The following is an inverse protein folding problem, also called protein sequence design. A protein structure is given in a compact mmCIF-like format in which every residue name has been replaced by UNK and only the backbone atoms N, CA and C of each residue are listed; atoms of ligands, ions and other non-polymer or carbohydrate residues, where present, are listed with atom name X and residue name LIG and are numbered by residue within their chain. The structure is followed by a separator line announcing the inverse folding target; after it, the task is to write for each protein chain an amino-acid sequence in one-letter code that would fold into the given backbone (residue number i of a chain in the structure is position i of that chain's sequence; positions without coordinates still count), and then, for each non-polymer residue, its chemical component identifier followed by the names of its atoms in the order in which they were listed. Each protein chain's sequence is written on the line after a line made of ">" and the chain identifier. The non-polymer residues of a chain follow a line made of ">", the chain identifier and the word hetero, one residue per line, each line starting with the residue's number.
data_IF_021747222840
#
_entry.id   IF_021747222840
#
_cell.length_a   1.000
_cell.length_b   1.000
_cell.length_c   1.000
_cell.angle_alpha   90.00
_cell.angle_beta   90.00
_cell.angle_gamma   90.00
#
_symmetry.space_group_name_H-M   'P 1'
#
loop_
_entity.id
_entity.type
_entity.pdbx_description
1 polymer ?
#
# COMPACT_ATOMS: atom_id res chain seq x y z
N UNK A 1 4.85 -5.77 6.89
CA UNK A 1 3.37 -6.17 5.92
C UNK A 1 3.91 -6.96 4.42
N UNK A 2 5.09 -6.88 3.71
CA UNK A 2 5.61 -7.46 2.94
C UNK A 2 5.61 -8.99 2.88
N UNK A 3 6.79 -9.31 4.55
CA UNK A 3 6.69 -10.04 4.81
C UNK A 3 5.19 -11.26 5.11
N UNK A 4 4.59 -10.32 5.98
CA UNK A 4 3.09 -10.85 6.29
C UNK A 4 2.52 -11.43 5.25
N UNK A 5 2.74 -10.93 4.07
CA UNK A 5 1.74 -10.84 2.48
C UNK A 5 2.18 -12.16 1.87
N UNK A 6 3.56 -12.08 1.76
CA UNK A 6 4.77 -13.49 1.08
C UNK A 6 4.04 -14.80 2.01
N UNK A 7 4.05 -14.83 3.13
CA UNK A 7 3.74 -15.59 4.31
C UNK A 7 2.37 -16.22 3.56
N UNK A 8 1.46 -15.64 3.74
CA UNK A 8 0.07 -15.68 3.57
C UNK A 8 -0.39 -15.90 2.10
N UNK A 9 0.67 -15.51 1.11
CA UNK A 9 0.29 -15.97 -0.65
C UNK A 9 1.78 -16.48 -1.03
N UNK A 10 2.33 -17.59 -1.00
CA UNK A 10 2.91 -18.31 -1.17
C UNK A 10 3.59 -18.61 -2.85
N UNK A 11 2.61 -18.23 -3.43
CA UNK A 11 2.67 -18.23 -4.56
C UNK A 11 2.43 -17.10 -5.58
N UNK A 12 2.85 -15.55 -5.05
CA UNK A 12 2.89 -14.42 -5.37
C UNK A 12 3.88 -14.06 -4.93
N UNK A 13 4.66 -13.19 -5.83
CA UNK A 13 6.06 -12.44 -5.06
C UNK A 13 5.75 -10.90 -4.70
N UNK A 14 6.25 -10.53 -3.97
CA UNK A 14 5.96 -9.50 -3.00
C UNK A 14 7.47 -8.71 -2.99
N UNK A 15 7.66 -7.21 -3.42
CA UNK A 15 8.58 -6.03 -3.58
C UNK A 15 8.60 -5.24 -1.96
N UNK A 16 8.79 -5.20 -0.74
CA UNK A 16 8.97 -3.96 0.02
C UNK A 16 9.91 -2.59 -0.38
N UNK A 17 9.52 -1.48 -0.83
CA UNK A 17 10.03 -0.23 -1.11
C UNK A 17 9.93 0.51 0.03
N UNK A 18 11.12 1.25 0.24
CA UNK A 18 11.13 2.33 1.58
C UNK A 18 12.42 3.16 1.02
N UNK A 19 12.97 4.49 0.84
CA UNK A 19 13.99 4.81 1.06
C UNK A 19 14.91 4.91 2.80
N UNK A 20 14.04 4.43 3.75
CA UNK A 20 14.54 4.02 5.27
C UNK A 20 15.21 2.71 5.60
N UNK A 21 16.12 2.66 5.28
CA UNK A 21 17.11 1.21 4.72
C UNK A 21 16.93 0.31 6.20
N UNK A 22 16.78 1.61 7.33
CA UNK A 22 17.07 0.35 8.73
C UNK A 22 15.29 -0.45 8.97
N UNK A 23 14.77 -0.01 8.44
CA UNK A 23 12.95 -0.81 8.33
C UNK A 23 12.74 -1.52 7.29
N UNK A 24 13.98 -1.64 6.21
CA UNK A 24 13.70 -2.90 4.89
C UNK A 24 14.90 -3.63 5.90
N UNK A 25 15.73 -3.78 6.63
CA UNK A 25 16.64 -4.24 7.04
C UNK A 25 15.70 -5.68 7.29
N UNK A 26 14.96 -5.16 8.92
CA UNK A 26 14.53 -5.83 9.54
C UNK A 26 13.67 -7.25 8.55
N UNK A 27 12.85 -6.69 7.85
CA UNK A 27 12.11 -8.01 6.43
C UNK A 27 13.05 -8.66 5.77
N UNK A 28 14.25 -7.93 5.20
CA UNK A 28 15.42 -8.21 4.74
C UNK A 28 15.84 -9.42 5.10
N UNK A 29 16.56 -8.98 6.78
CA UNK A 29 17.11 -10.23 6.80
C UNK A 29 16.08 -11.57 7.19
N UNK A 30 14.70 -11.33 8.14
CA UNK A 30 13.81 -12.06 8.16
C UNK A 30 13.48 -13.36 6.86
N UNK A 31 13.43 -12.21 6.25
CA UNK A 31 13.52 -13.12 4.59
C UNK A 31 14.52 -14.26 4.19
N UNK A 32 15.52 -13.72 4.29
CA UNK A 32 16.86 -14.22 4.24
C UNK A 32 17.11 -15.55 5.23
N UNK A 33 17.07 -15.24 6.72
CA UNK A 33 16.99 -15.99 7.48
C UNK A 33 15.73 -17.10 7.56
N UNK A 34 14.77 -17.01 6.35
CA UNK A 34 14.01 -18.25 6.90
C UNK A 34 13.34 -18.49 5.25
N UNK A 35 14.28 -18.66 4.17
CA UNK A 35 14.53 -18.82 3.22
C UNK A 35 13.42 -18.20 2.05
N UNK A 36 12.49 -17.35 2.63
CA UNK A 36 11.81 -16.68 1.51
C UNK A 36 11.88 -16.35 0.35
N UNK A 37 11.87 -16.91 -1.02
CA UNK A 37 12.33 -16.55 -2.13
C UNK A 37 11.15 -15.96 -2.88
N UNK A 38 9.82 -15.55 -2.22
CA UNK A 38 8.66 -14.45 -2.76
C UNK A 38 8.57 -13.31 -2.04
N UNK A 39 9.76 -12.77 -1.15
CA UNK A 39 10.28 -11.66 -0.78
C UNK A 39 11.66 -10.70 -0.72
N UNK A 40 10.85 -9.49 -1.51
CA UNK A 40 12.01 -9.05 -1.77
C UNK A 40 12.45 -7.47 -1.48
N UNK A 41 13.31 -7.10 -1.38
CA UNK A 41 13.25 -5.25 -0.86
C UNK A 41 13.95 -4.39 -1.76
N UNK A 42 13.63 -3.43 -2.07
CA UNK A 42 14.19 -2.07 -3.20
C UNK A 42 14.01 -1.06 -2.01
N UNK A 43 15.73 -0.51 -1.63
CA UNK A 43 15.94 0.81 -1.37
C UNK A 43 15.46 2.04 -2.74
N UNK A 44 14.28 2.60 -2.60
CA UNK A 44 14.53 3.57 -3.49
C UNK A 44 13.06 4.56 -3.41
N UNK A 45 13.05 5.94 -3.91
CA UNK A 45 12.09 6.77 -3.62
C UNK A 45 11.18 5.78 -4.88
N UNK A 46 9.55 5.91 -4.32
CA UNK A 46 8.84 6.25 -5.01
C UNK A 46 8.19 6.42 -5.95
N UNK A 47 9.01 7.71 -6.33
CA UNK A 47 8.56 8.65 -7.48
C UNK A 47 9.80 8.06 -8.43
N UNK A 48 10.41 7.35 -8.68
CA UNK A 48 12.04 6.56 -9.69
C UNK A 48 11.12 5.33 -9.56
N UNK A 49 10.11 4.45 -9.34
CA UNK A 49 9.96 2.51 -9.60
C UNK A 49 10.22 2.72 -10.82
N UNK A 50 9.63 3.43 -11.96
CA UNK A 50 9.98 3.17 -13.51
C UNK A 50 11.19 2.91 -13.54
N UNK A 51 12.43 3.32 -13.26
CA UNK A 51 13.91 3.20 -13.17
C UNK A 51 14.14 1.46 -12.91
N UNK A 52 13.30 0.93 -12.03
CA UNK A 52 13.30 -0.49 -11.53
C UNK A 52 12.92 -1.48 -12.02
N UNK A 53 11.54 -1.18 -11.86
CA UNK A 53 10.46 -1.61 -12.54
C UNK A 53 10.07 -1.27 -13.77
N UNK A 54 9.92 -2.56 -14.83
CA UNK A 54 9.30 -2.57 -16.55
C UNK A 54 7.56 -2.11 -16.00
N UNK A 55 7.16 -1.26 -16.83
CA UNK A 55 5.56 -1.26 -17.30
C UNK A 55 4.89 -2.16 -16.78
N UNK A 56 3.76 -2.55 -16.67
CA UNK A 56 2.67 -3.81 -16.38
C UNK A 56 3.39 -4.79 -15.89
N UNK A 57 3.79 -4.51 -15.06
CA UNK A 57 4.10 -5.66 -14.15
C UNK A 57 4.05 -6.42 -13.01
N UNK A 58 2.89 -5.06 -12.69
CA UNK A 58 2.45 -5.00 -11.00
C UNK A 58 0.91 -5.51 -10.90
N UNK A 59 1.11 -6.57 -10.18
CA UNK A 59 -0.89 -6.55 -9.86
C UNK A 59 -1.32 -6.20 -8.88
N UNK A 60 -0.41 -5.59 -7.99
CA UNK A 60 -1.00 -4.59 -6.59
C UNK A 60 -0.15 -3.63 -6.05
N UNK A 61 -0.53 -2.60 -5.84
CA UNK A 61 0.25 -1.49 -4.97
C UNK A 61 -0.55 -1.54 -3.68
N UNK A 62 0.56 -2.15 -2.70
CA UNK A 62 0.15 -1.59 -0.97
C UNK A 62 0.97 -0.43 -0.76
N UNK A 63 -0.31 0.47 -0.04
CA UNK A 63 0.28 2.08 0.44
C UNK A 63 -0.08 1.53 1.71
N UNK A 64 1.08 1.20 2.69
CA UNK A 64 0.59 0.77 4.25
C UNK A 64 1.63 2.31 4.88
N UNK A 65 0.55 3.19 5.76
CA UNK A 65 1.25 4.14 6.83
C UNK A 65 1.93 5.04 6.36
N UNK A 66 2.07 5.73 5.11
CA UNK A 66 2.46 6.36 4.23
C UNK A 66 2.42 8.09 5.07
N UNK A 67 3.91 8.64 5.37
CA UNK A 67 3.61 9.68 5.33
C UNK A 67 2.54 10.80 4.72
N UNK A 68 1.70 11.44 5.84
CA UNK A 68 0.26 12.31 5.16
C UNK A 68 0.59 13.11 4.89
N UNK A 69 1.76 13.79 4.65
CA UNK A 69 2.15 14.94 4.05
C UNK A 69 1.17 15.93 4.19
N UNK A 70 0.82 16.35 5.61
CA UNK A 70 -0.35 17.23 5.57
C UNK A 70 -0.31 18.96 4.69
N UNK A 71 0.72 19.28 4.59
CA UNK A 71 1.16 20.28 3.75
C UNK A 71 1.49 20.44 2.55
N UNK A 72 1.70 19.40 1.69
CA UNK A 72 1.95 19.05 0.40
C UNK A 72 1.27 18.03 -0.42
N UNK A 73 0.18 18.41 -0.49
CA UNK A 73 -0.48 17.25 -1.61
C UNK A 73 -0.14 16.70 -2.67
N UNK A 74 0.78 17.22 -2.95
CA UNK A 74 1.80 16.81 -4.48
C UNK A 74 2.82 15.58 -3.84
N UNK A 75 2.90 15.66 -2.79
CA UNK A 75 3.81 14.17 -1.95
C UNK A 75 2.76 13.66 -1.51
N UNK A 76 1.44 13.73 -1.55
CA UNK A 76 0.86 12.32 -1.07
C UNK A 76 1.33 11.15 -2.04
N UNK A 77 1.23 9.75 -1.40
CA UNK A 77 1.66 8.70 -2.46
C UNK A 77 0.09 8.32 -3.45
N UNK A 78 -1.00 9.16 -3.01
CA UNK A 78 -2.07 9.17 -3.58
C UNK A 78 -2.79 9.72 -4.32
N UNK A 79 -1.93 11.14 -4.64
CA UNK A 79 -1.70 12.55 -5.38
C UNK A 79 -2.05 11.51 -7.07
N UNK A 80 -2.26 12.38 -7.88
CA UNK A 80 -2.54 12.40 -9.54
C UNK A 80 -1.07 11.94 -10.06
N UNK A 81 0.12 12.80 -9.83
CA UNK A 81 1.49 12.32 -9.89
C UNK A 81 1.69 10.35 -9.62
N UNK A 82 1.39 10.45 -8.85
CA UNK A 82 1.88 9.01 -8.24
C UNK A 82 1.03 8.01 -8.57
N UNK A 83 -0.36 8.26 -8.99
CA UNK A 83 -1.57 7.52 -9.56
C UNK A 83 -1.51 7.76 -11.42
N UNK A 84 -0.52 8.42 -11.87
CA UNK A 84 -0.31 8.38 -13.21
C UNK A 84 1.09 7.21 -13.18
N UNK A 85 1.92 7.71 -12.10
CA UNK A 85 2.78 6.36 -12.26
C UNK A 85 2.69 4.75 -11.73
N UNK A 86 2.13 4.50 -11.33
CA UNK A 86 1.02 3.72 -10.81
C UNK A 86 0.21 2.82 -12.14
N UNK A 87 -0.16 3.51 -12.85
CA UNK A 87 -1.38 3.27 -13.90
C UNK A 87 0.18 2.89 -15.10
N UNK A 88 1.01 3.56 -15.11
CA UNK A 88 2.17 2.55 -16.14
C UNK A 88 2.68 1.22 -15.22
N UNK A 89 2.71 0.81 -14.23
CA UNK A 89 3.39 0.10 -13.60
C UNK A 89 2.46 -1.58 -13.17
N UNK A 90 0.63 -1.07 -13.23
CA UNK A 90 0.30 -1.85 -12.84
C UNK A 90 -0.23 -2.62 -14.35
N UNK A 91 0.00 -3.57 -14.29
CA UNK A 91 -0.99 -4.65 -15.43
C UNK A 91 -2.75 -4.17 -15.53
N UNK A 92 -3.08 -4.29 -16.86
CA UNK A 92 -4.93 -4.24 -16.51
C UNK A 92 -5.49 -4.52 -15.50
N UNK A 93 -6.64 -4.10 -14.76
CA UNK A 93 -7.71 -4.27 -14.18
C UNK A 93 -6.77 -4.61 -12.60
N UNK A 94 -5.03 -4.24 -12.50
CA UNK A 94 -4.45 -4.20 -11.31
C UNK A 94 -5.13 -2.83 -10.40
N UNK A 95 -4.62 -3.56 -8.56
CA UNK A 95 -5.35 -2.21 -8.08
C UNK A 95 -4.24 -1.74 -6.97
N UNK A 96 -4.61 -0.37 -6.68
CA UNK A 96 -3.85 0.19 -5.42
C UNK A 96 -4.84 -0.24 -3.95
N UNK A 97 -3.94 -0.11 -3.04
CA UNK A 97 -4.68 -0.13 -1.51
C UNK A 97 -3.87 0.50 -0.70
N UNK A 98 -4.67 1.35 -0.04
CA UNK A 98 -4.49 2.38 0.86
C UNK A 98 -5.05 1.86 2.04
N UNK A 99 -3.61 1.58 3.21
CA UNK A 99 -4.17 1.43 4.51
C UNK A 99 -2.97 2.80 5.37
N UNK A 100 -4.29 3.31 6.29
CA UNK A 100 -4.14 4.42 7.20
C UNK A 100 -4.54 4.69 8.63
N UNK A 101 -4.02 5.40 9.32
CA UNK A 101 -4.49 6.26 10.54
C UNK A 101 -4.96 7.68 10.43
N UNK A 102 -4.38 8.39 8.75
CA UNK A 102 -4.63 9.42 8.54
C UNK A 102 -6.17 9.69 8.00
N UNK A 103 -7.10 10.27 8.92
CA UNK A 103 -8.40 10.25 8.01
C UNK A 103 -8.00 11.65 6.92
N UNK A 104 -7.41 12.77 6.94
CA UNK A 104 -7.25 13.58 5.64
C UNK A 104 -6.35 12.96 4.81
N UNK A 105 -5.61 11.65 4.94
CA UNK A 105 -4.57 11.31 3.59
C UNK A 105 -5.77 10.72 3.00
N UNK A 106 -6.76 9.83 4.02
CA UNK A 106 -8.02 9.15 3.56
C UNK A 106 -8.91 9.52 2.87
N UNK A 107 -9.52 10.66 3.13
CA UNK A 107 -10.34 11.69 2.07
C UNK A 107 -9.67 12.24 1.07
N UNK A 108 -8.46 12.46 1.63
CA UNK A 108 -7.82 13.30 0.04
C UNK A 108 -7.79 11.96 -0.96
N UNK A 109 -7.78 10.91 -0.50
CA UNK A 109 -7.64 9.95 -1.65
C UNK A 109 -8.62 9.23 -2.25
N UNK A 110 -9.89 9.13 -1.23
CA UNK A 110 -11.27 9.48 -1.54
C UNK A 110 -11.54 10.41 -2.85
N UNK A 111 -11.07 11.68 -2.53
CA UNK A 111 -11.59 12.94 -3.61
C UNK A 111 -10.20 12.69 -4.63
N UNK A 112 -9.44 12.35 -5.03
CA UNK A 112 -8.44 11.90 -6.09
C UNK A 112 -9.34 10.62 -6.67
N UNK A 113 -9.97 9.57 -6.22
CA UNK A 113 -10.66 8.88 -6.86
C UNK A 113 -11.43 9.08 -7.75
N UNK A 114 -12.38 9.46 -6.69
CA UNK A 114 -14.07 10.71 -7.78
C UNK A 114 -13.69 11.43 -8.75
N UNK A 115 -12.29 12.23 -8.79
CA UNK A 115 -11.88 13.15 -9.23
C UNK A 115 -11.26 12.71 -10.80
N UNK A 116 -10.78 11.11 -10.75
CA UNK A 116 -9.84 10.86 -12.07
C UNK A 116 -11.18 9.68 -12.45
N UNK A 117 -12.47 9.51 -11.60
CA UNK A 117 -13.31 8.43 -12.28
C UNK A 117 -12.92 6.88 -11.99
N UNK A 118 -12.26 6.74 -11.11
CA UNK A 118 -11.62 5.70 -10.69
C UNK A 118 -12.71 4.84 -9.76
N UNK A 119 -12.11 3.55 -10.18
CA UNK A 119 -12.94 2.13 -9.06
C UNK A 119 -12.88 1.83 -8.01
N UNK A 120 -13.63 2.49 -6.86
CA UNK A 120 -13.63 1.90 -5.61
C UNK A 120 -14.26 0.33 -6.25
N UNK A 121 -13.09 -0.88 -5.17
CA UNK A 121 -13.49 -2.15 -4.88
C UNK A 121 -13.86 -2.49 -4.11
N UNK A 122 -13.01 -1.86 -3.05
CA UNK A 122 -13.81 -1.91 -1.53
C UNK A 122 -13.39 -0.32 -0.70
N UNK A 123 -13.96 -0.26 0.29
CA UNK A 123 -13.89 0.89 1.36
C UNK A 123 -14.18 0.15 2.53
N UNK A 124 -13.72 0.50 3.80
CA UNK A 124 -13.76 0.25 5.17
C UNK A 124 -13.09 1.27 6.22
N UNK A 125 -14.05 1.97 6.57
CA UNK A 125 -13.69 3.15 7.36
C UNK A 125 -13.07 3.13 8.72
N UNK A 126 -13.21 2.02 9.46
CA UNK A 126 -12.83 1.29 10.52
C UNK A 126 -12.45 -0.57 10.29
N UNK A 127 -10.98 -0.50 10.32
CA UNK A 127 -10.62 -2.08 10.04
C UNK A 127 -10.60 -2.91 10.71
N UNK A 128 -10.79 -2.56 12.02
CA UNK A 128 -10.51 -3.14 13.09
C UNK A 128 -12.49 -3.57 13.97
N UNK A 129 -12.72 -1.89 13.57
CA UNK A 129 -14.33 -2.50 14.64
C UNK A 129 -15.32 -3.23 13.07
N UNK A 130 -15.09 -3.44 12.07
CA UNK A 130 -15.84 -4.00 10.59
C UNK A 130 -15.54 -5.89 10.49
N UNK A 131 -16.36 -6.37 11.21
CA UNK A 131 -16.26 -8.27 11.42
C UNK A 131 -15.98 -8.47 10.06
N UNK A 132 -15.81 -8.09 9.20
CA UNK A 132 -16.10 -8.30 7.48
C UNK A 132 -14.70 -8.05 6.84
N UNK A 133 -13.48 -6.92 7.59
CA UNK A 133 -12.37 -7.19 7.00
C UNK A 133 -11.62 -8.09 6.72
N UNK A 134 -11.27 -7.84 5.59
CA UNK A 134 -10.28 -9.04 5.11
C UNK A 134 -9.37 -9.45 6.09
N UNK A 135 -8.84 -10.54 6.39
CA UNK A 135 -7.70 -11.00 7.10
C UNK A 135 -6.14 -10.45 7.17
N UNK A 136 -6.13 -10.63 5.65
CA UNK A 136 -5.07 -9.70 5.26
C UNK A 136 -4.89 -8.18 5.88
N UNK A 137 -6.20 -7.30 6.00
CA UNK A 137 -6.09 -6.38 6.54
C UNK A 137 -5.91 -6.35 8.56
N UNK A 138 -6.48 -7.47 9.04
CA UNK A 138 -6.53 -7.55 10.64
C UNK A 138 -5.07 -8.14 11.03
N UNK A 139 -4.89 -9.23 10.27
CA UNK A 139 -3.83 -10.37 10.45
C UNK A 139 -2.54 -9.83 10.87
N UNK A 140 -2.13 -9.16 9.41
CA UNK A 140 -1.00 -8.39 9.38
C UNK A 140 -0.64 -6.90 9.94
N UNK A 141 -0.21 -7.16 10.58
CA UNK A 141 0.07 -5.21 12.12
C UNK A 141 1.49 -5.16 11.49
N UNK A 142 1.25 -3.68 11.03
CA UNK A 142 2.91 -3.14 11.61
C UNK A 142 3.14 -2.42 12.69
N UNK A 143 4.30 -2.78 12.93
CA UNK A 143 4.95 -2.21 14.89
C UNK A 143 4.05 -0.99 14.89
N UNK A 144 3.91 0.23 14.06
CA UNK A 144 3.54 1.65 14.24
C UNK A 144 1.62 1.48 14.04
N UNK A 145 1.06 0.60 13.31
CA UNK A 145 -0.13 0.16 13.55
C UNK A 145 -0.60 -0.65 14.55
N UNK A 146 0.24 -1.23 15.31
CA UNK A 146 -0.39 -2.01 16.82
C UNK A 146 0.05 -0.39 18.22
N UNK A 147 0.47 0.34 17.52
CA UNK A 147 0.90 1.64 18.48
C UNK A 147 -0.74 2.23 18.53
N UNK A 148 -0.65 2.53 17.00
CA UNK A 148 -2.06 3.26 16.95
C UNK A 148 -3.36 2.76 17.01
N UNK A 149 -3.61 1.27 17.17
CA UNK A 149 -4.60 0.86 17.51
C UNK A 149 -4.50 1.11 19.28
N UNK A 150 -3.40 0.84 19.97
CA UNK A 150 -3.68 0.55 21.25
C UNK A 150 -3.92 2.27 22.15
N UNK A 151 -3.61 2.90 20.88
CA UNK A 151 -4.06 4.67 20.99
C UNK A 151 -5.54 4.92 20.99
N UNK A 152 -6.46 4.39 20.48
CA UNK A 152 -7.67 4.00 20.17
C UNK A 152 -7.71 4.70 18.53
N UNK A 153 -6.85 4.95 17.95
CA UNK A 153 -6.90 5.24 16.62
C UNK A 153 -7.90 4.30 15.76
N UNK A 154 -8.19 5.09 14.59
CA UNK A 154 -9.35 3.87 13.71
C UNK A 154 -7.69 3.93 12.63
N UNK A 155 -8.47 2.84 11.70
CA UNK A 155 -7.25 2.32 10.44
C UNK A 155 -8.52 1.89 9.46
N UNK A 156 -8.32 2.99 8.45
CA UNK A 156 -8.94 3.09 7.58
C UNK A 156 -8.21 2.35 6.12
N UNK A 157 -8.84 2.19 5.20
CA UNK A 157 -8.59 1.59 4.14
C UNK A 157 -9.66 1.29 3.20
N UNK A 158 -8.98 1.95 1.70
CA UNK A 158 -9.53 1.45 0.58
C UNK A 158 -8.94 1.18 -0.68
N UNK A 159 -8.92 0.05 -1.22
CA UNK A 159 -8.77 -0.16 -2.57
C UNK A 159 -9.57 -0.14 -3.76
N UNK A 160 -8.76 0.33 -4.64
CA UNK A 160 -9.47 0.93 -6.15
C UNK A 160 -8.86 0.56 -7.13
N UNK A 161 -9.30 0.59 -8.26
CA UNK A 161 -8.78 0.23 -9.56
C UNK A 161 -8.43 1.52 -10.50
N UNK A 162 -7.40 1.58 -10.73
CA UNK A 162 -7.24 2.60 -11.61
C UNK A 162 -7.37 2.46 -13.66
N UNK A 163 -8.33 1.66 -13.77
CA UNK A 163 -8.98 1.42 -14.71
C UNK A 163 -10.63 2.07 -14.80
N UNK A 164 -10.48 3.06 -15.92
CA UNK A 164 -11.97 3.84 -15.75
C UNK A 164 -13.07 3.00 -16.10
N UNK A 165 -14.08 3.18 -15.30
CA UNK A 165 -15.04 2.42 -16.10
C UNK A 165 -15.47 2.85 -17.75
N UNK A 166 -15.29 1.79 -18.47
CA UNK A 166 -16.05 2.04 -19.67
C UNK A 166 -17.85 2.45 -19.68
#
# INVERSE_FOLDING_TARGET
>A
YTIGLAKRYPKRNFVGVDIKGNRMWVGAHHALTHHMHNAAFLRAYIAHLEHYIPEGRIEEIWIIFPDPQLKKDRKKLTSTRFLELYKKLLIPGGTVHLKTDSAELFEFTLAQITAHNLTIVRQIDDVYANPSSPEELVGIQTFYEGLHVKRGRTIRYVQFSLSNNS
#
